data_IF_833878079128
#
_entry.id   IF_833878079128
#
_cell.length_a   1.000
_cell.length_b   1.000
_cell.length_c   1.000
_cell.angle_alpha   90.00
_cell.angle_beta   90.00
_cell.angle_gamma   90.00
#
_symmetry.space_group_name_H-M   'P 1'
#
loop_
_entity.id
_entity.type
_entity.pdbx_description
1 polymer ?
#
# COMPACT_ATOMS: atom_id res chain seq x y z
N UNK A 1 56.22 3.03 56.26
CA UNK A 1 55.51 2.96 56.04
C UNK A 1 54.74 4.33 56.72
N UNK A 2 53.25 4.65 55.92
CA UNK A 2 52.64 5.77 56.22
C UNK A 2 51.03 5.65 55.35
N UNK A 3 49.94 5.40 55.93
CA UNK A 3 48.94 5.45 55.55
C UNK A 3 48.27 6.03 54.80
N UNK A 4 47.69 6.31 53.73
CA UNK A 4 46.55 6.88 53.15
C UNK A 4 44.99 6.77 53.23
N UNK A 5 44.34 7.04 54.02
CA UNK A 5 43.59 6.94 54.25
C UNK A 5 42.40 7.32 53.27
N UNK A 6 41.15 6.58 52.57
CA UNK A 6 40.35 7.28 51.15
C UNK A 6 38.96 7.01 52.09
N UNK A 7 38.43 8.14 51.97
CA UNK A 7 37.41 8.03 53.06
C UNK A 7 35.59 7.15 52.46
N UNK A 8 34.99 6.71 53.25
CA UNK A 8 33.67 6.46 53.05
C UNK A 8 32.41 7.32 52.86
N UNK A 9 32.90 8.48 52.71
CA UNK A 9 32.04 9.76 52.31
C UNK A 9 30.90 9.68 51.27
N UNK A 10 32.14 8.93 50.41
CA UNK A 10 31.56 8.63 48.32
C UNK A 10 30.83 8.07 48.76
N UNK A 11 30.59 6.50 49.02
CA UNK A 11 29.72 5.61 48.55
C UNK A 11 28.19 6.15 49.23
N UNK A 12 28.56 7.03 50.38
CA UNK A 12 26.88 6.93 50.80
C UNK A 12 26.02 8.15 49.99
N UNK A 13 27.04 9.20 49.05
CA UNK A 13 25.86 10.35 48.56
C UNK A 13 25.22 9.32 47.20
N UNK A 14 26.05 8.48 46.48
CA UNK A 14 25.85 7.94 45.11
C UNK A 14 24.37 7.01 45.54
N UNK A 15 24.39 6.54 46.73
CA UNK A 15 23.16 5.66 47.16
C UNK A 15 22.37 6.50 47.73
N UNK A 16 22.51 7.53 47.82
CA UNK A 16 21.52 8.67 47.80
C UNK A 16 20.47 8.66 46.89
N UNK A 17 21.63 9.13 46.28
CA UNK A 17 21.28 9.77 44.19
C UNK A 17 20.40 8.45 43.83
N UNK A 18 20.80 7.49 43.91
CA UNK A 18 19.98 5.94 42.74
C UNK A 18 18.27 5.85 43.44
N UNK A 19 18.56 6.15 45.08
CA UNK A 19 17.37 6.02 45.93
C UNK A 19 16.33 7.16 45.44
N UNK A 20 16.96 8.43 45.32
CA UNK A 20 16.02 9.42 44.58
C UNK A 20 15.36 9.52 43.05
N UNK A 21 16.48 8.68 42.14
CA UNK A 21 15.67 8.33 40.77
C UNK A 21 14.79 7.16 41.01
N UNK A 22 14.49 5.98 41.58
CA UNK A 22 14.01 5.52 42.27
C UNK A 22 12.49 5.70 42.48
N UNK A 23 12.60 6.52 43.31
CA UNK A 23 11.25 7.26 44.12
C UNK A 23 10.30 8.02 42.81
N UNK A 24 11.47 8.93 42.09
CA UNK A 24 10.95 9.49 41.07
C UNK A 24 10.08 8.79 39.49
N UNK A 25 11.09 7.44 39.20
CA UNK A 25 10.45 6.88 38.48
C UNK A 25 9.40 6.07 39.02
N UNK A 26 9.17 5.54 40.17
CA UNK A 26 7.97 4.80 40.80
C UNK A 26 6.78 5.98 40.88
N UNK A 27 7.23 7.27 41.14
CA UNK A 27 6.08 8.13 41.02
C UNK A 27 5.56 8.56 39.43
N UNK A 28 6.65 8.68 39.06
CA UNK A 28 5.97 8.99 37.34
C UNK A 28 5.21 7.40 36.98
N UNK A 29 5.55 6.52 37.54
CA UNK A 29 4.61 4.98 37.08
C UNK A 29 3.59 4.63 37.36
N UNK A 30 2.99 5.58 38.33
CA UNK A 30 2.09 5.53 39.51
C UNK A 30 1.22 6.46 39.15
N UNK A 31 1.74 7.55 37.93
CA UNK A 31 0.66 8.49 37.54
C UNK A 31 0.02 8.57 36.46
N UNK A 32 1.30 7.89 35.41
CA UNK A 32 0.85 7.05 34.46
C UNK A 32 -0.36 5.99 34.13
N UNK A 33 0.09 4.63 35.01
CA UNK A 33 -1.48 4.20 35.54
C UNK A 33 -2.72 4.64 36.01
N UNK A 34 -2.61 5.81 36.86
CA UNK A 34 -3.72 6.63 37.41
C UNK A 34 -4.33 7.24 36.29
N UNK A 35 -3.64 7.25 35.21
CA UNK A 35 -4.13 7.95 33.87
C UNK A 35 -4.61 7.32 33.11
N UNK A 36 -4.29 6.31 32.65
CA UNK A 36 -4.35 5.07 31.73
C UNK A 36 -5.69 4.56 32.55
N UNK A 37 -5.99 4.93 33.96
CA UNK A 37 -6.98 3.87 33.88
C UNK A 37 -8.59 4.90 34.05
N UNK A 38 -7.85 5.93 34.47
CA UNK A 38 -8.76 7.13 34.59
C UNK A 38 -9.44 7.32 32.61
N UNK A 39 -8.79 6.86 31.58
CA UNK A 39 -9.26 7.34 30.22
C UNK A 39 -10.04 5.83 30.35
N UNK A 40 -9.21 4.34 30.55
CA UNK A 40 -10.90 3.70 30.58
C UNK A 40 -11.82 3.74 31.14
N UNK A 41 -11.96 4.05 32.13
CA UNK A 41 -13.29 4.46 33.09
C UNK A 41 -14.18 5.50 32.26
N UNK A 42 -13.59 6.86 31.49
CA UNK A 42 -14.54 7.48 30.75
C UNK A 42 -14.78 6.96 29.63
N UNK A 43 -14.20 6.05 29.10
CA UNK A 43 -14.24 5.35 27.73
C UNK A 43 -15.24 4.59 27.95
N UNK A 44 -15.34 3.51 28.85
CA UNK A 44 -16.47 2.64 29.72
C UNK A 44 -18.04 3.24 29.78
N UNK A 45 -17.62 4.52 30.38
CA UNK A 45 -18.76 5.22 30.90
C UNK A 45 -20.10 5.24 29.71
N UNK A 46 -19.32 6.31 28.46
CA UNK A 46 -19.67 6.46 27.29
C UNK A 46 -20.27 5.48 26.48
N UNK A 47 -19.81 4.16 26.47
CA UNK A 47 -20.25 3.22 25.35
C UNK A 47 -21.30 2.36 26.42
N UNK A 48 -21.73 2.72 27.64
CA UNK A 48 -23.03 2.32 28.45
C UNK A 48 -24.04 2.97 28.54
N UNK A 49 -23.50 4.47 27.43
CA UNK A 49 -24.61 5.29 27.78
C UNK A 49 -25.30 6.17 26.14
N UNK A 50 -24.66 5.29 25.44
CA UNK A 50 -25.37 5.41 23.71
C UNK A 50 -26.26 3.92 23.30
N UNK A 51 -26.53 3.28 24.28
CA UNK A 51 -26.81 2.18 23.49
C UNK A 51 -28.78 1.61 24.63
N UNK A 52 -29.31 2.53 24.36
CA UNK A 52 -30.13 2.91 24.86
C UNK A 52 -31.07 3.56 24.07
N UNK A 53 -31.70 3.16 22.44
CA UNK A 53 -32.84 3.84 22.15
C UNK A 53 -32.82 3.31 20.29
N UNK A 54 -33.56 2.18 20.48
CA UNK A 54 -34.52 2.19 19.03
C UNK A 54 -35.03 0.73 18.64
N UNK A 55 -35.66 -0.08 19.56
CA UNK A 55 -36.59 -0.92 18.67
C UNK A 55 -37.75 -1.01 18.41
N UNK A 56 -38.56 -0.91 17.84
CA UNK A 56 -39.88 -1.54 17.97
C UNK A 56 -40.22 -0.67 16.06
N UNK A 57 -40.77 -2.13 15.67
CA UNK A 57 -41.97 -2.00 14.78
C UNK A 57 -41.94 -3.41 13.79
N UNK A 58 -42.73 -3.96 13.97
CA UNK A 58 -43.23 -5.34 13.57
C UNK A 58 -44.80 -5.27 12.79
N UNK A 59 -45.01 -5.91 11.51
CA UNK A 59 -46.23 -6.61 11.05
C UNK A 59 -46.78 -5.65 10.12
N UNK A 60 -47.53 -6.30 9.05
CA UNK A 60 -48.95 -6.87 8.28
C UNK A 60 -48.60 -7.05 6.94
N UNK A 61 -49.01 -7.65 6.13
CA UNK A 61 -49.47 -8.92 6.18
C UNK A 61 -50.11 -9.97 4.81
N UNK A 62 -49.73 -10.65 4.61
CA UNK A 62 -50.02 -11.78 3.64
C UNK A 62 -51.02 -11.08 2.25
N UNK A 63 -50.35 -11.58 0.96
CA UNK A 63 -51.65 -12.29 0.27
C UNK A 63 -50.95 -13.28 -0.72
N UNK A 64 -51.73 -14.24 -1.15
CA UNK A 64 -51.26 -15.73 -1.62
C UNK A 64 -51.18 -15.79 -2.98
N UNK A 65 -50.21 -16.75 -3.85
CA UNK A 65 -49.86 -17.18 -5.03
C UNK A 65 -50.52 -17.09 -5.86
N UNK A 66 -50.38 -16.95 -6.96
CA UNK A 66 -51.30 -17.16 -8.62
C UNK A 66 -50.23 -17.28 -9.87
N UNK A 67 -50.38 -18.96 -10.36
CA UNK A 67 -50.09 -19.55 -11.33
C UNK A 67 -50.90 -20.67 -11.94
N UNK A 68 -50.66 -21.58 -12.59
CA UNK A 68 -50.47 -21.05 -14.57
C UNK A 68 -51.03 -21.19 -15.08
N UNK A 69 -50.83 -20.82 -16.25
CA UNK A 69 -51.15 -21.56 -17.93
C UNK A 69 -50.20 -20.20 -18.69
N UNK A 70 -50.11 -21.59 -19.92
CA UNK A 70 -49.39 -21.07 -21.26
C UNK A 70 -47.88 -20.81 -21.56
N UNK A 71 -47.46 -22.29 -22.18
CA UNK A 71 -46.09 -22.24 -23.00
C UNK A 71 -45.70 -21.98 -24.52
N UNK A 72 -44.78 -21.56 -24.27
CA UNK A 72 -43.89 -21.16 -25.57
C UNK A 72 -42.03 -21.39 -25.58
N UNK A 73 -41.71 -22.25 -26.09
CA UNK A 73 -40.46 -22.58 -25.57
C UNK A 73 -39.53 -21.11 -26.46
N UNK A 74 -38.66 -20.57 -25.61
CA UNK A 74 -37.86 -20.01 -26.48
C UNK A 74 -36.72 -20.59 -26.40
N UNK A 75 -36.09 -20.28 -27.80
CA UNK A 75 -34.68 -20.86 -28.34
C UNK A 75 -33.73 -20.23 -27.34
N UNK A 76 -33.29 -21.37 -26.75
CA UNK A 76 -31.50 -21.88 -25.97
C UNK A 76 -30.77 -21.29 -26.58
N UNK A 77 -30.38 -19.92 -26.71
CA UNK A 77 -29.44 -18.65 -26.89
C UNK A 77 -27.87 -19.38 -26.03
N UNK A 78 -27.83 -20.78 -26.36
CA UNK A 78 -25.95 -21.26 -25.86
C UNK A 78 -25.00 -20.48 -26.64
N UNK A 79 -24.95 -18.90 -26.05
CA UNK A 79 -23.40 -18.35 -26.28
C UNK A 79 -22.71 -19.18 -25.71
N UNK A 80 -22.47 -20.29 -26.31
CA UNK A 80 -21.18 -20.86 -25.94
C UNK A 80 -19.39 -19.80 -26.27
N UNK A 81 -19.19 -18.96 -25.14
CA UNK A 81 -18.54 -18.19 -25.32
C UNK A 81 -17.49 -18.95 -25.94
N UNK A 82 -16.70 -18.58 -26.95
CA UNK A 82 -15.27 -19.39 -27.76
C UNK A 82 -14.57 -18.51 -26.85
N UNK A 83 -13.58 -19.69 -26.16
CA UNK A 83 -12.78 -19.33 -25.53
C UNK A 83 -11.56 -19.13 -26.38
N UNK A 84 -11.51 -17.47 -26.91
CA UNK A 84 -10.62 -16.84 -27.97
C UNK A 84 -9.49 -17.02 -26.41
N UNK A 85 -8.57 -17.69 -27.38
CA UNK A 85 -6.97 -17.55 -26.82
C UNK A 85 -6.30 -16.01 -26.32
N UNK A 86 -5.82 -16.08 -25.47
CA UNK A 86 -5.10 -14.31 -25.08
C UNK A 86 -4.08 -14.37 -26.01
N UNK A 87 -3.78 -13.44 -26.68
CA UNK A 87 -2.47 -13.18 -27.69
C UNK A 87 -1.85 -12.71 -26.65
N UNK A 88 -1.77 -11.34 -25.72
CA UNK A 88 -1.35 -10.48 -24.69
C UNK A 88 -1.99 -10.85 -23.80
N UNK A 89 -0.75 -11.18 -22.40
CA UNK A 89 -1.24 -10.97 -21.83
C UNK A 89 -0.48 -10.16 -20.41
N UNK A 90 -1.32 -9.16 -19.70
CA UNK A 90 -0.84 -8.34 -18.63
C UNK A 90 -0.97 -8.63 -17.11
N UNK A 91 0.48 -9.16 -16.92
CA UNK A 91 0.81 -9.41 -15.47
C UNK A 91 0.52 -8.07 -14.77
N UNK A 92 -0.36 -8.15 -14.06
CA UNK A 92 -0.38 -6.57 -12.53
C UNK A 92 0.22 -6.95 -11.39
N UNK A 93 1.39 -6.66 -11.51
CA UNK A 93 2.03 -6.81 -10.26
C UNK A 93 1.58 -6.02 -9.00
N UNK A 94 1.86 -6.79 -7.92
CA UNK A 94 1.20 -5.52 -6.42
C UNK A 94 1.93 -6.95 -5.36
N UNK A 95 2.17 -5.63 -4.05
CA UNK A 95 2.24 -6.88 -2.92
C UNK A 95 0.58 -7.65 -2.38
N UNK A 96 -0.22 -7.47 -2.76
CA UNK A 96 -1.44 -7.60 -2.64
C UNK A 96 -2.06 -7.41 -1.27
N UNK A 97 -2.95 -7.89 -0.70
CA UNK A 97 -3.40 -7.94 0.81
C UNK A 97 -4.53 -8.75 1.42
N UNK A 98 -4.65 -9.25 2.71
CA UNK A 98 -5.68 -10.51 3.05
C UNK A 98 -6.86 -10.36 2.71
N UNK A 99 -7.40 -10.96 1.90
CA UNK A 99 -9.24 -10.44 1.21
C UNK A 99 -9.97 -11.18 2.82
N UNK A 100 -9.58 -12.19 3.85
CA UNK A 100 -10.30 -11.85 4.93
C UNK A 100 -9.25 -12.19 5.65
N UNK A 101 -9.75 -11.65 7.52
CA UNK A 101 -8.59 -11.79 8.74
C UNK A 101 -8.23 -13.22 8.65
N UNK A 102 -8.38 -14.07 8.31
CA UNK A 102 -8.13 -15.60 8.55
C UNK A 102 -6.92 -15.40 7.31
N UNK A 103 -6.55 -15.09 6.09
CA UNK A 103 -5.41 -14.71 5.33
C UNK A 103 -4.35 -14.03 6.08
N UNK A 104 -4.19 -13.30 6.99
CA UNK A 104 -3.59 -12.27 7.67
C UNK A 104 -2.39 -13.19 8.10
N UNK A 105 -2.34 -14.29 8.54
CA UNK A 105 -0.90 -14.80 8.80
C UNK A 105 -0.53 -15.26 7.77
N UNK A 106 -0.78 -15.88 6.69
CA UNK A 106 0.05 -16.44 5.52
C UNK A 106 0.91 -15.42 4.52
N UNK A 107 -0.65 -14.16 4.56
CA UNK A 107 0.26 -12.90 4.16
C UNK A 107 1.47 -12.33 4.84
N UNK A 108 1.71 -12.06 6.11
CA UNK A 108 2.72 -12.06 6.88
C UNK A 108 3.86 -12.93 6.76
N UNK A 109 3.67 -14.37 6.68
CA UNK A 109 4.28 -15.07 6.96
C UNK A 109 5.05 -14.80 5.42
N UNK A 110 4.68 -14.87 4.05
CA UNK A 110 5.74 -14.74 3.29
C UNK A 110 5.96 -12.94 3.20
N UNK A 111 5.13 -12.31 3.48
CA UNK A 111 5.89 -10.84 3.89
C UNK A 111 7.16 -10.95 4.40
N UNK A 112 7.74 -11.44 5.70
CA UNK A 112 8.59 -11.83 6.32
C UNK A 112 9.76 -12.83 6.00
N UNK A 113 9.43 -13.15 4.95
CA UNK A 113 9.80 -14.42 4.65
C UNK A 113 10.44 -13.96 3.20
N UNK A 114 10.38 -12.95 2.79
CA UNK A 114 11.00 -12.29 1.19
C UNK A 114 12.01 -11.69 1.91
N UNK A 115 12.98 -12.69 1.34
CA UNK A 115 14.64 -11.86 1.64
C UNK A 115 15.13 -10.85 0.20
N UNK A 116 14.06 -10.33 -0.56
CA UNK A 116 14.09 -9.11 -1.51
C UNK A 116 13.42 -7.66 -0.52
N UNK A 117 12.18 -7.81 0.17
CA UNK A 117 11.79 -7.03 0.91
C UNK A 117 12.80 -6.51 2.38
N UNK A 118 13.09 -7.83 3.35
CA UNK A 118 13.60 -7.42 4.14
C UNK A 118 14.90 -8.93 4.17
N UNK A 119 16.20 -8.30 4.88
CA UNK A 119 16.95 -9.45 5.20
C UNK A 119 16.89 -9.35 7.05
N UNK A 120 16.81 -10.58 7.50
CA UNK A 120 16.40 -11.00 8.83
C UNK A 120 17.17 -11.81 9.27
N UNK A 121 18.14 -12.26 10.58
CA UNK A 121 19.11 -12.84 10.78
C UNK A 121 17.94 -14.28 10.97
N UNK A 122 18.26 -15.49 10.47
CA UNK A 122 17.80 -16.63 10.48
C UNK A 122 16.40 -16.32 10.25
N UNK A 123 16.23 -15.68 8.90
CA UNK A 123 14.90 -15.28 8.52
C UNK A 123 13.87 -16.61 8.52
N UNK A 124 14.19 -18.25 8.14
CA UNK A 124 13.88 -19.04 8.11
C UNK A 124 12.65 -19.51 9.71
N UNK A 125 13.23 -19.50 10.64
CA UNK A 125 13.02 -18.85 11.74
C UNK A 125 11.95 -17.97 12.47
N UNK A 126 12.90 -16.73 12.18
CA UNK A 126 12.36 -15.54 12.66
C UNK A 126 11.32 -14.85 11.60
N UNK A 127 11.31 -14.83 10.31
CA UNK A 127 9.86 -14.64 9.63
C UNK A 127 8.56 -15.37 10.43
N UNK A 128 8.63 -16.71 10.31
CA UNK A 128 7.44 -17.48 11.07
C UNK A 128 6.84 -17.10 12.32
N UNK A 129 8.35 -16.61 13.45
CA UNK A 129 8.07 -16.48 14.40
C UNK A 129 7.10 -15.12 14.66
N UNK A 130 7.65 -14.25 13.89
CA UNK A 130 6.99 -12.71 13.98
C UNK A 130 5.94 -12.46 13.33
N UNK A 131 5.65 -13.38 11.93
CA UNK A 131 4.16 -13.42 11.32
C UNK A 131 3.34 -13.75 12.67
N UNK A 132 3.59 -14.92 12.93
CA UNK A 132 2.94 -15.45 14.48
C UNK A 132 2.56 -14.66 15.83
N UNK A 133 3.36 -13.50 15.60
CA UNK A 133 2.97 -12.79 16.73
C UNK A 133 2.10 -11.66 16.52
N UNK A 134 2.89 -10.95 15.06
CA UNK A 134 1.95 -9.70 14.78
C UNK A 134 0.47 -10.18 14.40
N UNK A 135 0.20 -11.54 13.48
CA UNK A 135 -0.64 -11.41 13.12
C UNK A 135 -2.18 -11.29 13.88
N UNK A 136 -2.53 -10.87 15.51
CA UNK A 136 -3.46 -10.65 15.84
C UNK A 136 -3.87 -9.54 16.08
N UNK A 137 -2.56 -8.79 15.72
CA UNK A 137 -2.35 -7.20 15.61
C UNK A 137 -3.07 -6.79 14.42
N UNK A 138 -2.48 -7.07 13.61
CA UNK A 138 -3.38 -7.18 12.03
C UNK A 138 -4.37 -7.40 11.57
N UNK A 139 -4.71 -8.72 12.25
CA UNK A 139 -6.60 -8.96 12.15
C UNK A 139 -7.06 -7.95 12.85
N UNK A 140 -6.98 -7.13 14.17
CA UNK A 140 -7.49 -6.25 14.34
C UNK A 140 -7.50 -4.78 13.67
N UNK A 141 -6.72 -4.54 12.99
CA UNK A 141 -6.74 -3.58 12.21
C UNK A 141 -7.46 -3.58 10.53
N UNK A 142 -7.08 -5.02 10.72
CA UNK A 142 -8.15 -5.32 9.27
C UNK A 142 -9.48 -5.58 9.44
N UNK A 143 -10.10 -5.86 10.47
CA UNK A 143 -10.98 -5.42 11.13
C UNK A 143 -12.13 -4.24 11.24
N UNK A 144 -11.28 -3.34 11.06
CA UNK A 144 -11.54 -2.07 11.82
C UNK A 144 -12.08 -1.36 10.73
N UNK A 145 -11.38 -1.82 9.24
CA UNK A 145 -11.72 -1.19 7.93
C UNK A 145 -12.80 -2.32 7.14
N UNK A 146 -13.80 -3.41 7.79
CA UNK A 146 -14.21 -4.31 6.94
C UNK A 146 -14.11 -5.35 6.66
N UNK A 147 -13.12 -6.23 7.70
CA UNK A 147 -12.92 -7.24 7.35
C UNK A 147 -11.50 -7.70 7.04
N UNK A 148 -11.09 -7.13 5.45
CA UNK A 148 -10.08 -7.27 4.73
C UNK A 148 -9.52 -6.40 4.06
N UNK A 149 -8.52 -6.49 2.68
CA UNK A 149 -8.35 -5.58 2.10
C UNK A 149 -9.38 -5.81 0.54
N UNK A 150 -9.19 -4.23 0.03
CA UNK A 150 -10.20 -4.60 -0.81
C UNK A 150 -9.39 -4.51 -2.58
N UNK A 151 -7.77 -4.77 -2.21
CA UNK A 151 -7.11 -4.25 -3.25
C UNK A 151 -7.33 -4.95 -4.49
N UNK A 152 -8.02 -6.76 -3.92
CA UNK A 152 -8.33 -7.57 -4.91
C UNK A 152 -8.90 -7.04 -5.98
N UNK A 153 -10.30 -6.32 -5.45
CA UNK A 153 -11.57 -6.03 -6.12
C UNK A 153 -11.09 -5.05 -6.70
N UNK A 154 -10.56 -4.06 -6.30
CA UNK A 154 -9.82 -3.16 -7.34
C UNK A 154 -8.89 -3.44 -8.43
N UNK A 155 -7.79 -4.20 -8.27
CA UNK A 155 -7.15 -4.53 -9.13
C UNK A 155 -8.03 -5.22 -10.03
N UNK A 156 -8.71 -6.19 -10.15
CA UNK A 156 -9.92 -6.57 -10.55
C UNK A 156 -10.46 -5.00 -11.80
N UNK A 157 -11.35 -4.70 -10.91
CA UNK A 157 -12.28 -3.45 -11.84
C UNK A 157 -11.13 -2.91 -12.73
N UNK A 158 -9.89 -2.50 -12.02
CA UNK A 158 -9.27 -1.66 -12.65
C UNK A 158 -8.34 -2.29 -13.96
N UNK A 159 -7.98 -3.58 -13.98
CA UNK A 159 -7.59 -4.90 -14.93
C UNK A 159 -8.46 -4.97 -16.00
N UNK A 160 -10.48 -5.20 -15.53
CA UNK A 160 -11.02 -5.44 -16.70
C UNK A 160 -11.37 -4.42 -17.36
N UNK A 161 -11.25 -2.55 -17.00
CA UNK A 161 -11.46 -1.88 -17.53
C UNK A 161 -10.61 -1.29 -18.31
N UNK A 162 -9.14 -2.02 -18.21
CA UNK A 162 -7.84 -1.69 -18.93
C UNK A 162 -8.28 -2.40 -20.12
N UNK A 163 -8.34 -3.65 -19.56
CA UNK A 163 -8.65 -4.62 -21.33
C UNK A 163 -9.38 -4.43 -22.08
N UNK A 164 -10.57 -3.60 -22.06
CA UNK A 164 -12.29 -3.50 -22.29
C UNK A 164 -11.03 -2.24 -23.68
N UNK A 165 -10.26 -1.57 -22.68
CA UNK A 165 -9.73 -0.16 -23.74
C UNK A 165 -8.78 -0.64 -24.36
N UNK A 166 -7.61 -1.87 -24.16
CA UNK A 166 -6.49 -2.00 -25.25
C UNK A 166 -7.09 -2.88 -26.03
N UNK A 167 -7.70 -3.76 -26.20
CA UNK A 167 -8.63 -4.28 -27.30
C UNK A 167 -9.29 -3.41 -28.32
N UNK A 168 -9.41 -2.38 -27.92
CA UNK A 168 -9.87 -1.46 -29.00
C UNK A 168 -8.92 -0.60 -29.25
N UNK A 169 -7.82 0.08 -28.39
CA UNK A 169 -6.50 0.83 -28.76
C UNK A 169 -5.41 0.36 -29.49
N UNK A 170 -5.61 -1.20 -29.15
CA UNK A 170 -4.14 -1.95 -29.89
C UNK A 170 -5.05 -3.13 -30.38
N UNK A 171 -6.06 -2.75 -31.69
CA UNK A 171 -6.28 -4.78 -32.11
C UNK A 171 -5.32 -5.98 -33.08
N UNK A 172 -4.04 -5.39 -33.20
CA UNK A 172 -3.24 -5.81 -33.78
C UNK A 172 -2.49 -6.90 -32.36
N UNK A 173 -2.83 -6.53 -31.07
CA UNK A 173 -2.21 -7.23 -29.99
C UNK A 173 -3.72 -8.10 -28.77
N UNK A 174 -4.82 -7.72 -29.69
CA UNK A 174 -5.92 -8.12 -29.15
C UNK A 174 -6.05 -9.85 -29.27
N UNK A 175 -7.22 -10.56 -28.69
CA UNK A 175 -7.19 -10.36 -27.05
C UNK A 175 -6.25 -10.08 -26.35
N UNK A 176 -6.42 -9.09 -25.40
CA UNK A 176 -5.92 -8.64 -24.21
C UNK A 176 -6.31 -9.51 -22.95
N UNK A 177 -5.41 -9.81 -21.92
CA UNK A 177 -5.73 -10.03 -20.77
C UNK A 177 -5.14 -9.88 -19.56
N UNK A 178 -5.89 -9.25 -18.38
CA UNK A 178 -5.19 -9.54 -17.56
C UNK A 178 -4.76 -10.23 -16.77
N UNK A 179 -3.86 -10.18 -15.79
CA UNK A 179 -3.83 -11.87 -14.95
C UNK A 179 -3.24 -10.63 -13.63
N UNK A 180 -3.87 -11.13 -12.50
CA UNK A 180 -2.87 -10.79 -10.62
C UNK A 180 -2.06 -11.31 -10.45
N UNK A 181 -0.86 -11.13 -10.28
CA UNK A 181 -0.04 -11.33 -9.87
C UNK A 181 0.41 -10.78 -8.42
N UNK A 182 0.00 -10.91 -7.30
CA UNK A 182 0.10 -10.73 -5.97
C UNK A 182 1.42 -11.57 -5.27
N UNK A 183 2.19 -10.71 -4.71
CA UNK A 183 3.75 -11.06 -4.34
C UNK A 183 3.19 -12.00 -2.93
N UNK A 184 2.18 -11.76 -2.15
CA UNK A 184 1.80 -12.35 -0.39
C UNK A 184 1.06 -12.76 -0.51
N UNK A 185 0.08 -13.12 -1.46
CA UNK A 185 -1.45 -13.48 -1.12
C UNK A 185 -2.13 -14.08 -2.56
N UNK A 186 -2.94 -14.83 -2.72
CA UNK A 186 -3.62 -15.24 -3.86
C UNK A 186 -4.05 -14.39 -4.55
N UNK A 187 -3.47 -14.36 -5.77
CA UNK A 187 -3.33 -15.07 -6.86
C UNK A 187 -2.13 -14.60 -6.64
N UNK A 188 -1.47 -15.94 -6.64
CA UNK A 188 0.48 -15.62 -5.93
C UNK A 188 1.12 -14.85 -7.74
N UNK A 189 2.31 -14.90 -7.59
CA UNK A 189 3.16 -14.24 -9.13
C UNK A 189 3.20 -15.40 -9.88
N UNK A 190 3.63 -16.53 -9.17
CA UNK A 190 3.93 -18.19 -9.24
C UNK A 190 2.57 -18.31 -10.19
N UNK A 191 1.14 -18.98 -9.47
CA UNK A 191 0.34 -18.98 -9.72
C UNK A 191 -0.32 -18.45 -11.25
N UNK A 192 -0.05 -16.91 -11.25
CA UNK A 192 -0.60 -16.00 -12.52
C UNK A 192 0.38 -16.56 -14.05
N UNK A 193 1.37 -16.80 -13.56
CA UNK A 193 2.52 -17.27 -14.77
C UNK A 193 2.33 -18.51 -14.91
N UNK A 194 1.86 -19.70 -14.18
CA UNK A 194 1.44 -20.66 -14.66
C UNK A 194 0.00 -21.09 -15.40
N UNK A 195 -0.89 -19.53 -15.34
CA UNK A 195 -2.01 -19.39 -15.61
C UNK A 195 -2.04 -18.88 -17.29
N UNK A 196 -0.86 -17.94 -17.22
CA UNK A 196 -0.41 -17.43 -18.57
C UNK A 196 0.09 -17.94 -19.50
N UNK A 197 0.79 -19.05 -18.82
CA UNK A 197 1.16 -20.15 -19.72
C UNK A 197 0.35 -21.36 -20.39
N UNK A 198 -0.12 -21.97 -19.48
CA UNK A 198 -1.57 -22.72 -19.68
C UNK A 198 -2.39 -22.34 -20.76
N UNK A 199 -3.20 -20.78 -20.66
CA UNK A 199 -3.84 -20.16 -21.50
C UNK A 199 -2.86 -20.28 -22.93
N UNK A 200 -1.35 -20.15 -23.15
CA UNK A 200 -0.69 -19.92 -24.26
C UNK A 200 -0.56 -18.61 -24.31
N UNK A 201 -0.27 -17.88 -23.78
CA UNK A 201 -0.47 -16.54 -24.01
C UNK A 201 1.32 -15.87 -24.88
N UNK A 202 1.27 -15.11 -25.99
CA UNK A 202 2.60 -15.03 -27.06
C UNK A 202 3.00 -14.21 -26.31
N UNK A 203 2.64 -12.82 -25.97
CA UNK A 203 3.45 -11.77 -25.11
C UNK A 203 2.84 -11.29 -23.91
N UNK A 204 3.93 -11.63 -22.67
CA UNK A 204 3.55 -11.06 -21.57
C UNK A 204 4.52 -9.74 -21.11
N UNK A 205 3.55 -8.90 -20.58
CA UNK A 205 3.51 -7.33 -20.39
C UNK A 205 3.84 -7.71 -18.16
N UNK A 206 4.97 -7.97 -17.92
CA UNK A 206 4.78 -7.36 -16.16
C UNK A 206 4.53 -6.33 -16.08
N UNK A 207 3.61 -5.72 -15.34
CA UNK A 207 2.82 -4.35 -15.37
C UNK A 207 2.98 -3.88 -13.77
N UNK A 208 3.80 -3.71 -13.10
CA UNK A 208 4.05 -2.76 -11.57
C UNK A 208 2.94 -2.28 -11.96
N UNK A 209 1.96 -2.21 -10.69
CA UNK A 209 1.03 -1.11 -10.19
C UNK A 209 1.53 -0.26 -9.07
N UNK A 210 2.57 -0.25 -9.01
CA UNK A 210 3.78 1.20 -8.60
C UNK A 210 3.74 1.68 -8.90
N UNK A 211 3.54 3.06 -9.13
CA UNK A 211 4.16 4.25 -10.23
C UNK A 211 5.82 4.06 -10.08
N UNK A 212 6.40 4.21 -8.88
CA UNK A 212 7.47 4.42 -8.31
C UNK A 212 8.36 3.24 -8.04
N UNK A 213 8.78 2.75 -8.61
CA UNK A 213 9.90 1.89 -8.50
C UNK A 213 10.87 1.97 -6.96
N UNK A 214 9.86 1.01 -6.18
CA UNK A 214 11.51 0.45 -5.04
C UNK A 214 11.76 -0.84 -5.64
N UNK A 215 13.36 -1.31 -4.97
CA UNK A 215 13.65 -2.55 -4.75
C UNK A 215 12.72 -2.95 -3.81
N UNK A 216 12.30 -2.77 -3.21
CA UNK A 216 11.48 -3.39 -2.17
C UNK A 216 10.12 -4.26 -2.53
N UNK A 217 9.26 -3.23 -3.71
CA UNK A 217 8.19 -3.89 -4.52
C UNK A 217 8.61 -4.42 -5.48
N UNK A 218 8.42 -3.39 -6.81
CA UNK A 218 8.62 -3.96 -7.94
C UNK A 218 10.01 -4.91 -8.13
N UNK A 219 10.60 -4.37 -7.56
CA UNK A 219 11.98 -4.84 -7.63
C UNK A 219 11.62 -6.56 -6.93
N UNK A 220 10.94 -6.78 -6.10
CA UNK A 220 10.62 -8.08 -5.33
C UNK A 220 9.65 -8.99 -5.97
N UNK A 221 8.80 -8.13 -7.00
CA UNK A 221 7.86 -9.03 -7.89
C UNK A 221 8.20 -9.27 -8.87
N UNK A 222 9.42 -8.63 -9.64
CA UNK A 222 10.40 -8.69 -11.02
C UNK A 222 11.55 -10.31 -10.25
N UNK A 223 11.59 -9.85 -9.15
CA UNK A 223 12.60 -11.06 -8.64
C UNK A 223 11.78 -12.35 -8.72
N UNK A 224 10.65 -12.25 -8.30
CA UNK A 224 9.38 -13.54 -8.23
C UNK A 224 10.12 -14.13 -9.42
N UNK A 225 9.23 -13.25 -10.20
CA UNK A 225 8.99 -13.71 -12.07
C UNK A 225 10.49 -14.22 -12.79
N UNK A 226 11.84 -13.95 -12.38
CA UNK A 226 13.04 -14.55 -12.44
C UNK A 226 13.24 -15.92 -11.79
N UNK A 227 12.84 -15.79 -10.77
CA UNK A 227 13.07 -17.23 -9.50
C UNK A 227 12.51 -18.41 -9.96
N UNK A 228 10.67 -18.28 -10.44
CA UNK A 228 9.95 -18.97 -11.26
C UNK A 228 10.38 -19.78 -12.23
N UNK A 229 11.33 -18.55 -12.99
CA UNK A 229 12.07 -19.79 -14.40
C UNK A 229 13.45 -20.18 -13.92
N UNK A 230 14.34 -19.43 -12.89
CA UNK A 230 15.47 -19.88 -12.74
C UNK A 230 15.74 -21.16 -11.95
N UNK A 231 14.43 -21.81 -11.94
CA UNK A 231 14.37 -22.67 -10.55
C UNK A 231 13.49 -23.83 -11.41
N UNK A 232 13.80 -23.65 -12.34
CA UNK A 232 12.80 -24.65 -13.44
C UNK A 232 13.77 -24.96 -14.60
N UNK A 233 13.75 -26.14 -15.25
CA UNK A 233 14.52 -26.47 -16.54
C UNK A 233 13.76 -25.59 -17.78
N UNK A 234 12.61 -25.46 -17.57
CA UNK A 234 11.97 -24.66 -18.86
C UNK A 234 12.24 -23.06 -19.02
N UNK A 235 12.39 -23.31 -20.59
CA UNK A 235 12.13 -21.68 -20.60
C UNK A 235 11.47 -20.89 -20.92
N UNK A 236 11.06 -19.66 -20.60
CA UNK A 236 9.85 -18.99 -20.63
C UNK A 236 8.99 -19.42 -22.01
N UNK A 237 7.49 -20.02 -22.16
CA UNK A 237 7.01 -20.47 -23.40
C UNK A 237 6.18 -18.62 -24.27
N UNK A 238 6.38 -17.35 -23.44
CA UNK A 238 5.80 -16.36 -23.51
C UNK A 238 7.11 -15.56 -23.60
N UNK A 239 7.12 -14.24 -24.60
CA UNK A 239 7.90 -13.52 -24.53
C UNK A 239 7.66 -11.82 -23.68
N UNK A 240 8.53 -12.16 -23.13
CA UNK A 240 8.39 -10.99 -21.62
C UNK A 240 9.04 -9.74 -22.02
N UNK A 241 7.94 -8.58 -21.23
CA UNK A 241 8.55 -7.23 -21.40
C UNK A 241 7.95 -6.68 -19.76
N UNK A 242 8.68 -5.38 -19.45
CA UNK A 242 7.92 -5.15 -18.33
C UNK A 242 7.68 -3.17 -18.39
N UNK A 243 6.78 -2.99 -17.80
CA UNK A 243 6.55 -2.11 -17.36
C UNK A 243 6.81 -1.64 -15.86
N UNK A 244 8.26 -1.51 -15.57
CA UNK A 244 8.82 -0.96 -14.57
C UNK A 244 8.76 -0.10 -13.30
N UNK A 245 8.10 1.03 -13.67
CA UNK A 245 8.17 2.14 -13.66
C UNK A 245 7.14 3.30 -13.88
N UNK A 246 6.39 4.62 -13.64
CA UNK A 246 5.58 5.54 -14.38
C UNK A 246 5.32 6.47 -13.71
N UNK A 247 6.13 7.01 -13.03
CA UNK A 247 5.85 8.05 -11.49
C UNK A 247 5.64 9.34 -12.45
N UNK A 248 5.67 9.59 -13.17
CA UNK A 248 5.10 10.97 -14.14
C UNK A 248 4.12 10.69 -15.17
N UNK A 249 3.33 9.48 -15.11
CA UNK A 249 2.40 9.34 -16.83
C UNK A 249 0.94 10.15 -16.94
N UNK A 250 1.25 11.54 -17.70
CA UNK A 250 0.10 12.48 -17.69
C UNK A 250 -1.03 11.90 -16.62
N UNK A 251 -1.67 10.62 -17.15
CA UNK A 251 -2.87 10.76 -16.66
C UNK A 251 -3.03 10.31 -15.09
N UNK A 252 -1.77 9.81 -14.41
CA UNK A 252 -2.00 9.59 -13.28
C UNK A 252 -1.87 10.33 -12.46
N UNK A 253 -0.83 11.94 -13.31
CA UNK A 253 -1.00 13.64 -12.46
C UNK A 253 -2.64 13.64 -12.41
N UNK A 254 -3.39 13.50 -13.98
CA UNK A 254 -4.74 14.45 -13.09
C UNK A 254 -5.41 13.58 -12.81
N UNK A 255 -5.12 12.39 -12.49
CA UNK A 255 -5.91 11.71 -11.46
C UNK A 255 -5.61 11.94 -9.64
N UNK A 256 -4.79 12.28 -9.52
CA UNK A 256 -4.45 13.09 -8.51
C UNK A 256 -4.49 14.60 -8.16
N UNK A 257 -4.57 15.13 -9.24
CA UNK A 257 -5.03 16.59 -9.07
C UNK A 257 -6.25 16.98 -8.95
N UNK A 258 -7.56 15.82 -10.01
CA UNK A 258 -8.67 15.50 -9.74
C UNK A 258 -9.22 15.30 -8.15
N UNK A 259 -8.48 14.28 -7.88
CA UNK A 259 -8.94 13.90 -6.52
C UNK A 259 -8.55 14.93 -5.42
N UNK A 260 -7.64 15.43 -5.67
CA UNK A 260 -6.89 16.60 -4.50
C UNK A 260 -7.82 17.92 -4.63
N UNK A 261 -8.46 18.79 -5.96
CA UNK A 261 -9.43 19.68 -6.06
C UNK A 261 -10.62 18.98 -5.45
N UNK A 262 -11.28 17.98 -5.59
CA UNK A 262 -12.35 17.84 -4.95
C UNK A 262 -12.68 17.47 -3.69
N UNK A 263 -11.18 17.46 -3.10
CA UNK A 263 -11.23 17.10 -1.70
C UNK A 263 -11.01 18.60 -0.71
N UNK A 264 -10.27 19.12 -1.83
CA UNK A 264 -10.09 20.65 -1.29
C UNK A 264 -11.43 21.28 -1.01
N UNK A 265 -12.51 21.21 -2.41
CA UNK A 265 -13.46 21.85 -2.31
C UNK A 265 -14.50 21.70 -1.46
N UNK A 266 -14.14 20.24 -0.35
CA UNK A 266 -14.90 19.90 0.80
C UNK A 266 -14.55 20.65 1.89
N UNK A 267 -13.47 21.50 2.19
CA UNK A 267 -13.32 22.22 3.01
C UNK A 267 -13.60 23.51 3.08
N UNK A 268 -14.07 23.98 3.92
CA UNK A 268 -14.64 25.65 4.56
C UNK A 268 -14.60 26.19 3.37
N UNK A 269 -15.30 27.26 2.69
CA UNK A 269 -14.18 28.05 1.99
C UNK A 269 -13.44 29.39 1.83
N UNK A 270 -13.67 29.69 3.28
CA UNK A 270 -12.29 30.38 4.19
C UNK A 270 -11.35 30.05 4.79
N UNK A 271 -11.55 28.57 4.83
CA UNK A 271 -9.86 27.93 5.28
C UNK A 271 -9.50 27.33 4.14
N UNK A 272 -9.91 27.16 2.62
CA UNK A 272 -9.30 26.58 1.50
C UNK A 272 -8.05 26.99 1.33
N UNK A 273 -7.53 28.26 0.85
CA UNK A 273 -6.21 28.54 0.92
C UNK A 273 -5.36 28.33 2.20
N UNK A 274 -5.81 28.36 3.63
CA UNK A 274 -4.54 27.87 4.32
C UNK A 274 -4.62 26.20 4.41
N UNK A 275 -5.14 25.41 3.69
CA UNK A 275 -4.90 23.98 3.62
C UNK A 275 -3.62 23.36 3.11
N UNK A 276 -2.96 22.62 4.21
CA UNK A 276 -1.43 22.10 3.87
C UNK A 276 -1.72 20.61 3.34
N UNK A 277 -1.32 20.59 2.07
CA UNK A 277 -1.43 19.20 1.33
C UNK A 277 -0.22 18.34 1.77
N UNK A 278 -0.78 17.50 2.32
CA UNK A 278 0.84 16.19 2.58
C UNK A 278 0.66 14.86 2.46
N UNK A 279 1.36 14.75 0.90
CA UNK A 279 1.61 13.85 -0.04
C UNK A 279 2.53 12.65 1.27
N UNK A 280 1.70 11.88 1.47
CA UNK A 280 1.96 10.23 2.20
C UNK A 280 2.57 9.17 1.51
N UNK A 281 3.52 9.08 1.62
CA UNK A 281 4.30 7.98 1.07
C UNK A 281 4.45 7.35 1.81
N UNK A 282 4.66 5.53 1.49
CA UNK A 282 5.24 5.04 2.68
C UNK A 282 6.44 4.60 2.72
N UNK A 283 7.20 4.44 4.01
CA UNK A 283 8.74 4.86 4.14
C UNK A 283 9.77 3.77 3.66
N UNK A 284 11.22 3.98 3.84
CA UNK A 284 11.92 3.17 3.93
C UNK A 284 13.18 3.68 4.77
N UNK A 285 13.14 2.08 5.26
CA UNK A 285 14.88 2.08 6.51
C UNK A 285 15.86 2.78 5.27
N UNK A 286 16.31 3.92 6.32
CA UNK A 286 17.64 4.51 5.67
C UNK A 286 18.73 3.44 5.18
N UNK A 287 18.96 2.55 5.56
CA UNK A 287 19.75 1.33 4.88
C UNK A 287 19.20 1.10 3.51
N UNK A 288 18.21 1.21 3.32
CA UNK A 288 17.60 0.85 1.70
C UNK A 288 17.74 2.05 1.07
N UNK A 289 17.51 3.44 1.63
CA UNK A 289 17.90 4.17 1.05
C UNK A 289 19.28 4.79 0.29
N UNK A 290 20.01 4.98 1.54
CA UNK A 290 21.36 4.88 1.16
C UNK A 290 21.57 3.97 0.21
N UNK A 291 21.39 2.29 0.45
CA UNK A 291 22.05 1.67 -1.09
C UNK A 291 21.58 2.28 -2.14
N UNK A 292 21.19 3.05 -2.38
CA UNK A 292 20.60 4.05 -3.53
C UNK A 292 19.27 3.44 -4.44
N UNK A 293 18.08 3.21 -3.55
CA UNK A 293 16.87 2.78 -3.77
C UNK A 293 16.14 4.06 -4.74
N UNK A 294 15.83 3.93 -6.00
CA UNK A 294 15.62 5.03 -6.43
C UNK A 294 13.93 5.47 -5.79
N UNK A 295 13.22 5.14 -5.28
CA UNK A 295 11.76 5.36 -5.00
C UNK A 295 11.74 6.81 -4.31
N UNK A 296 12.66 6.96 -2.94
CA UNK A 296 12.02 8.87 -2.88
C UNK A 296 12.34 9.74 -3.93
N UNK A 297 13.14 9.18 -5.17
CA UNK A 297 13.30 10.79 -5.83
C UNK A 297 12.34 10.58 -7.17
N UNK A 298 11.40 9.43 -7.36
CA UNK A 298 10.27 8.86 -7.82
C UNK A 298 9.01 9.33 -7.57
N UNK A 299 9.18 9.31 -6.38
CA UNK A 299 7.89 9.86 -5.10
C UNK A 299 8.38 11.46 -5.38
N UNK A 300 9.29 11.93 -4.91
CA UNK A 300 9.38 13.38 -5.22
C UNK A 300 8.90 13.99 -6.57
N UNK A 301 9.39 13.25 -7.76
CA UNK A 301 8.80 13.37 -9.13
C UNK A 301 7.19 13.43 -9.12
N UNK A 302 6.51 12.65 -8.41
CA UNK A 302 4.98 12.29 -8.51
C UNK A 302 4.77 13.75 -8.34
N UNK A 303 4.72 13.64 -6.86
CA UNK A 303 5.18 15.18 -5.96
C UNK A 303 4.83 16.55 -7.05
N UNK A 304 6.04 16.47 -7.44
CA UNK A 304 6.31 17.96 -8.31
C UNK A 304 5.07 17.68 -9.02
N UNK A 305 4.44 17.22 -10.11
CA UNK A 305 4.21 16.94 -11.33
C UNK A 305 2.41 17.05 -10.85
N UNK A 306 2.37 16.81 -9.89
CA UNK A 306 0.55 16.93 -9.75
C UNK A 306 0.84 18.80 -9.10
N UNK A 307 1.89 19.15 -8.19
CA UNK A 307 1.69 20.92 -7.47
C UNK A 307 1.98 22.09 -8.71
N UNK A 308 2.44 21.24 -9.67
CA UNK A 308 2.72 21.89 -10.91
C UNK A 308 1.14 21.85 -11.79
N UNK A 309 1.21 20.70 -12.02
CA UNK A 309 -0.54 20.70 -12.12
C UNK A 309 -1.65 21.32 -11.75
N UNK A 310 -1.90 21.80 -10.53
CA UNK A 310 -2.39 22.29 -9.62
C UNK A 310 -2.33 23.76 -9.52
N UNK A 311 -1.12 24.12 -10.26
CA UNK A 311 -0.77 25.58 -10.49
C UNK A 311 -0.32 26.37 -8.98
N UNK A 312 0.50 25.12 -8.06
CA UNK A 312 0.75 25.66 -6.35
C UNK A 312 -0.53 26.66 -5.83
N UNK A 313 -1.83 26.33 -6.04
CA UNK A 313 -2.63 26.29 -5.35
C UNK A 313 -2.57 26.54 -3.35
N UNK A 314 -1.79 25.64 -3.39
CA UNK A 314 -1.57 25.70 -1.79
C UNK A 314 -0.58 25.01 -1.48
N UNK A 315 -0.24 25.24 -0.17
CA UNK A 315 1.50 24.60 0.17
C UNK A 315 1.37 23.26 0.85
N UNK A 316 2.56 22.74 0.00
CA UNK A 316 2.89 21.18 0.41
C UNK A 316 4.15 20.47 1.04
N UNK A 317 3.60 19.48 1.79
CA UNK A 317 5.16 18.34 2.03
C UNK A 317 4.82 17.22 1.45
N UNK A 318 6.45 16.44 1.42
CA UNK A 318 6.18 14.76 1.43
C UNK A 318 6.58 14.62 2.37
N UNK A 319 5.74 13.64 3.36
CA UNK A 319 6.29 12.92 4.60
C UNK A 319 5.81 11.88 4.24
N UNK A 320 6.43 11.04 5.22
CA UNK A 320 6.44 9.39 5.35
C UNK A 320 6.05 8.58 6.16
N UNK A 321 5.22 7.78 5.81
CA UNK A 321 4.43 6.92 6.69
C UNK A 321 4.56 5.66 7.13
N UNK A 322 4.24 5.01 8.13
CA UNK A 322 4.14 3.26 8.63
C UNK A 322 5.41 3.14 9.00
N UNK A 323 6.41 3.83 9.64
CA UNK A 323 7.71 3.51 10.02
C UNK A 323 7.37 2.21 11.12
N UNK A 324 8.40 0.90 10.89
CA UNK A 324 8.51 0.05 11.86
C UNK A 324 9.61 -0.56 12.57
N UNK A 325 9.64 -0.20 14.01
CA UNK A 325 10.73 -0.64 14.53
C UNK A 325 11.50 0.52 14.48
N UNK A 326 12.81 0.02 15.48
CA UNK A 326 13.21 0.87 16.24
C UNK A 326 14.15 1.14 15.36
N UNK A 327 14.41 0.56 13.81
CA UNK A 327 15.63 1.16 12.64
C UNK A 327 15.40 2.88 12.05
N UNK A 328 16.32 3.31 11.73
CA UNK A 328 16.47 4.78 11.05
C UNK A 328 15.31 4.50 9.61
N UNK A 329 14.48 4.79 9.55
CA UNK A 329 13.49 5.20 8.15
C UNK A 329 13.57 6.82 7.90
N UNK A 330 13.29 6.53 6.53
CA UNK A 330 13.53 7.93 5.66
C UNK A 330 12.10 9.02 6.70
N UNK A 331 12.45 10.19 6.36
CA UNK A 331 11.11 11.10 7.32
C UNK A 331 11.25 12.69 6.46
N UNK A 332 10.20 13.21 6.76
CA UNK A 332 9.92 13.15 8.39
C UNK A 332 8.53 12.81 8.39
N UNK A 333 8.23 12.10 9.55
CA UNK A 333 7.15 10.98 9.83
C UNK A 333 5.55 11.34 9.10
N UNK A 334 4.84 11.15 9.24
CA UNK A 334 3.35 11.68 9.01
C UNK A 334 2.97 12.23 10.49
N UNK A 335 2.73 11.22 11.52
CA UNK A 335 2.39 11.49 12.22
C UNK A 335 2.93 13.06 13.13
N UNK A 336 4.45 12.63 13.06
CA UNK A 336 5.17 13.98 13.70
C UNK A 336 5.14 14.91 12.98
N UNK A 337 4.74 15.17 11.84
CA UNK A 337 4.24 15.98 10.62
C UNK A 337 3.25 16.92 11.24
N UNK A 338 1.85 15.92 11.24
CA UNK A 338 0.75 16.26 11.57
C UNK A 338 0.58 17.04 13.00
N UNK A 339 1.67 16.70 13.79
CA UNK A 339 1.45 17.14 15.55
C UNK A 339 1.93 18.52 15.58
N UNK A 340 3.45 18.23 14.58
CA UNK A 340 4.04 19.70 14.45
C UNK A 340 3.31 20.85 13.53
N UNK A 341 2.77 20.65 12.52
CA UNK A 341 2.05 21.73 11.86
C UNK A 341 0.80 22.39 12.77
N UNK A 342 -0.10 21.14 13.61
CA UNK A 342 -0.78 21.88 14.35
C UNK A 342 -0.59 22.94 15.80
N UNK A 343 0.64 22.30 16.17
CA UNK A 343 1.67 23.41 17.42
C UNK A 343 1.94 24.51 16.35
N UNK A 344 2.04 24.74 15.29
CA UNK A 344 2.55 25.87 14.58
C UNK A 344 1.35 26.77 14.07
N UNK A 345 0.01 26.15 14.59
CA UNK A 345 -1.29 26.61 14.31
C UNK A 345 -1.46 26.56 12.66
N UNK A 346 -1.25 25.34 11.88
CA UNK A 346 -1.48 24.77 10.57
C UNK A 346 -2.44 23.34 11.08
N UNK A 347 -4.12 23.89 11.23
CA UNK A 347 -5.02 22.90 11.67
C UNK A 347 -5.71 22.90 10.38
N UNK A 348 -5.72 23.00 9.48
CA UNK A 348 -6.23 22.40 8.15
C UNK A 348 -5.16 21.50 7.35
N UNK A 349 -5.37 20.22 7.21
CA UNK A 349 -4.80 19.18 6.76
C UNK A 349 -5.43 18.49 5.64
N UNK A 350 -4.61 18.56 4.66
CA UNK A 350 -4.96 17.27 3.64
C UNK A 350 -4.02 16.19 3.34
N UNK A 351 -4.65 14.62 3.53
CA UNK A 351 -3.58 13.80 3.41
C UNK A 351 -4.03 13.74 1.57
N UNK A 352 -3.01 12.77 1.19
CA UNK A 352 -2.75 12.09 -0.05
C UNK A 352 -2.33 11.34 -0.23
N UNK A 353 -2.72 9.98 -0.44
CA UNK A 353 -1.82 8.89 -0.39
C UNK A 353 -1.31 8.30 -1.99
N UNK A 354 -0.15 9.21 -2.20
CA UNK A 354 0.87 9.49 -3.82
C UNK A 354 1.20 8.38 -4.05
N UNK A 355 1.61 7.47 -3.18
CA UNK A 355 2.40 6.27 -3.85
C UNK A 355 1.76 4.49 -3.64
N UNK A 356 0.54 4.89 -3.74
CA UNK A 356 -0.65 3.71 -3.75
C UNK A 356 -2.05 4.08 -4.51
N UNK A 357 -2.59 3.04 -5.38
CA UNK A 357 -3.66 3.75 -6.59
C UNK A 357 -4.76 3.12 -5.76
N UNK A 358 -4.74 2.36 -4.95
CA UNK A 358 -6.01 1.42 -4.50
C UNK A 358 -6.10 1.50 -2.94
N UNK A 359 -7.16 1.44 -2.08
CA UNK A 359 -7.40 1.44 -0.69
C UNK A 359 -6.79 0.80 -0.11
N UNK A 360 -6.45 0.53 0.86
CA UNK A 360 -5.70 -0.82 1.54
C UNK A 360 -5.31 -0.09 3.08
N UNK A 361 -4.80 -1.38 3.71
CA UNK A 361 -5.01 -0.81 5.15
C UNK A 361 -4.14 0.00 5.50
N UNK A 362 -2.76 0.97 5.07
CA UNK A 362 -2.30 2.29 4.86
C UNK A 362 -3.23 2.95 4.90
N UNK A 363 -4.32 3.25 4.01
CA UNK A 363 -5.15 4.07 4.02
C UNK A 363 -5.92 4.22 5.03
N UNK A 364 -7.29 3.11 4.73
CA UNK A 364 -8.48 2.78 5.51
C UNK A 364 -7.89 2.87 7.49
N UNK A 365 -6.94 2.45 7.71
CA UNK A 365 -6.37 2.20 8.81
C UNK A 365 -5.62 3.59 9.55
N UNK A 366 -4.61 3.64 9.01
CA UNK A 366 -3.69 4.44 9.31
C UNK A 366 -3.58 5.96 9.26
N UNK A 367 -4.31 6.30 8.05
CA UNK A 367 -4.19 7.77 7.35
C UNK A 367 -5.86 7.95 8.18
N UNK A 368 -7.34 6.97 7.75
CA UNK A 368 -8.40 7.48 8.47
C UNK A 368 -8.92 7.17 9.42
N UNK A 369 -8.11 6.49 10.48
CA UNK A 369 -8.38 6.41 11.70
C UNK A 369 -7.11 6.75 13.03
N UNK A 370 -5.78 6.09 12.47
CA UNK A 370 -4.62 6.31 13.55
C UNK A 370 -4.15 7.94 13.28
N UNK A 371 -4.64 8.82 12.58
CA UNK A 371 -4.27 10.05 11.75
C UNK A 371 -5.14 10.55 11.58
N UNK A 372 -5.79 10.61 10.88
CA UNK A 372 -7.32 11.57 11.05
C UNK A 372 -7.84 11.79 12.08
N UNK A 373 -9.08 10.58 12.84
CA UNK A 373 -9.75 10.40 14.12
C UNK A 373 -8.91 10.95 15.11
N UNK A 374 -7.39 9.92 15.62
CA UNK A 374 -6.87 9.76 16.54
C UNK A 374 -6.21 10.92 17.02
N UNK A 375 -5.05 11.25 16.17
CA UNK A 375 -3.93 12.17 16.14
C UNK A 375 -4.68 13.40 15.94
N UNK A 376 -5.94 13.66 14.78
CA UNK A 376 -6.39 14.58 14.65
C UNK A 376 -6.81 15.45 16.15
N UNK A 377 -7.65 14.60 16.44
CA UNK A 377 -8.56 15.00 18.05
C UNK A 377 -7.10 15.38 18.93
N UNK A 378 -6.05 14.48 19.41
CA UNK A 378 -5.48 15.02 20.28
C UNK A 378 -4.78 16.18 19.74
N UNK A 379 -4.35 16.62 18.44
CA UNK A 379 -3.52 18.01 18.32
C UNK A 379 -4.53 19.07 18.11
N UNK A 380 -6.07 18.55 18.27
CA UNK A 380 -6.83 20.26 17.81
C UNK A 380 -6.63 20.87 16.35
N UNK A 381 -6.79 19.68 15.45
CA UNK A 381 -6.95 19.54 14.25
C UNK A 381 -8.69 20.21 13.64
N UNK A 382 -9.09 21.33 13.34
CA UNK A 382 -9.94 21.66 12.80
C UNK A 382 -10.58 20.86 11.75
N UNK A 383 -9.79 20.68 10.36
CA UNK A 383 -10.29 20.10 9.23
C UNK A 383 -9.04 18.85 8.96
N UNK A 384 -9.23 17.94 9.35
CA UNK A 384 -8.25 16.51 8.62
C UNK A 384 -8.98 15.62 7.37
N UNK A 385 -8.49 15.56 6.19
CA UNK A 385 -9.09 14.98 5.23
C UNK A 385 -7.97 14.34 4.42
N UNK A 386 -8.64 12.86 4.09
CA UNK A 386 -7.80 12.15 2.84
C UNK A 386 -8.61 12.21 1.66
N UNK A 387 -7.58 12.73 0.76
CA UNK A 387 -8.28 12.51 -1.11
C UNK A 387 -8.90 10.98 -1.25
N UNK A 388 -8.96 10.73 -1.77
CA UNK A 388 -9.69 9.61 -2.41
C UNK A 388 -8.28 8.57 -3.21
N UNK A 389 -8.31 7.34 -2.80
CA UNK A 389 -7.43 6.66 -3.70
C UNK A 389 -7.92 6.47 -5.08
N UNK A 390 -6.79 6.30 -5.98
CA UNK A 390 -7.33 6.01 -7.38
C UNK A 390 -8.58 5.30 -8.03
N UNK A 391 -8.51 4.26 -7.25
CA UNK A 391 -9.69 2.73 -7.27
C UNK A 391 -10.44 3.20 -8.23
N UNK A 392 -11.33 2.96 -8.80
CA UNK A 392 -12.22 3.23 -9.80
C UNK A 392 -12.38 4.07 -10.74
N UNK A 393 -11.64 4.81 -10.59
CA UNK A 393 -11.55 6.44 -11.53
C UNK A 393 -11.38 5.42 -12.81
N UNK A 394 -12.25 6.17 -14.02
CA UNK A 394 -12.45 5.70 -15.18
C UNK A 394 -11.22 6.19 -15.91
N UNK A 395 -10.65 7.52 -15.34
CA UNK A 395 -9.28 8.34 -15.93
C UNK A 395 -8.32 7.09 -15.54
N UNK A 396 -8.18 6.62 -14.66
CA UNK A 396 -7.00 5.76 -13.73
C UNK A 396 -7.24 4.17 -14.93
N UNK A 397 -8.53 3.88 -15.31
CA UNK A 397 -7.96 2.65 -16.32
C UNK A 397 -7.56 3.25 -17.81
N UNK A 398 -8.08 5.03 -17.87
CA UNK A 398 -6.99 4.81 -19.44
C UNK A 398 -5.90 5.03 -19.16
N UNK A 399 -5.09 5.74 -17.66
CA UNK A 399 -3.98 5.60 -17.55
C UNK A 399 -2.97 4.35 -17.79
N UNK A 400 -4.06 3.02 -17.59
CA UNK A 400 -3.43 1.92 -17.11
C UNK A 400 -3.22 1.69 -18.97
N UNK A 401 -4.23 1.31 -19.17
CA UNK A 401 -4.22 1.20 -21.08
C UNK A 401 -3.34 1.85 -21.79
N UNK A 402 -3.27 3.17 -21.44
CA UNK A 402 -2.23 4.32 -22.30
C UNK A 402 -0.67 3.81 -22.28
N UNK A 403 -0.69 3.27 -20.75
CA UNK A 403 0.87 3.06 -20.56
C UNK A 403 1.06 1.71 -21.61
N UNK A 404 0.35 0.47 -21.17
CA UNK A 404 0.68 -0.45 -21.94
C UNK A 404 0.40 -0.47 -23.46
N UNK A 405 -0.08 0.41 -23.89
CA UNK A 405 -0.44 0.96 -25.37
C UNK A 405 0.89 1.30 -25.84
N UNK A 406 1.55 2.03 -24.70
CA UNK A 406 2.82 2.98 -25.45
C UNK A 406 3.69 2.16 -25.25
N UNK A 407 3.80 1.34 -24.17
CA UNK A 407 4.63 0.20 -23.96
C UNK A 407 4.88 -0.62 -25.07
N UNK A 408 4.16 -1.10 -25.56
CA UNK A 408 3.61 -1.93 -27.18
C UNK A 408 4.52 -1.78 -28.04
N UNK A 409 3.49 -0.51 -28.19
CA UNK A 409 4.45 -0.02 -29.47
C UNK A 409 5.66 0.65 -29.81
N UNK A 410 6.71 0.51 -28.25
CA UNK A 410 7.60 1.23 -28.19
C UNK A 410 8.48 0.35 -28.22
N UNK A 411 7.73 -1.14 -28.61
CA UNK A 411 9.10 -2.31 -28.82
C UNK A 411 10.37 -2.43 -27.51
N UNK A 412 10.22 -1.22 -26.44
CA UNK A 412 11.21 -2.08 -25.50
C UNK A 412 10.82 -2.69 -24.19
N UNK A 413 11.84 -3.59 -23.75
CA UNK A 413 11.52 -4.19 -23.20
C UNK A 413 11.43 -4.11 -21.64
N UNK A 414 12.20 -2.93 -21.90
CA UNK A 414 11.98 -2.52 -19.98
C UNK A 414 12.65 -0.49 -19.87
N UNK A 415 12.35 -0.26 -19.26
CA UNK A 415 12.56 1.03 -18.92
C UNK A 415 14.82 0.77 -18.73
N UNK A 416 14.87 2.37 -19.47
CA UNK A 416 16.41 2.02 -19.20
C UNK A 416 17.08 2.56 -17.72
N UNK A 417 15.85 2.77 -16.74
CA UNK A 417 16.83 2.99 -15.41
C UNK A 417 16.62 1.27 -14.80
N UNK A 418 15.72 0.50 -15.40
CA UNK A 418 15.66 -1.06 -14.81
C UNK A 418 17.21 -1.38 -15.08
N UNK A 419 17.98 -1.38 -15.90
CA UNK A 419 19.07 -1.91 -16.66
C UNK A 419 20.25 -1.17 -15.61
N UNK A 420 20.05 -0.28 -14.59
CA UNK A 420 21.06 0.39 -13.64
C UNK A 420 20.34 -0.17 -12.31
N UNK A 421 21.53 -1.00 -11.43
CA UNK A 421 21.08 -1.32 -10.51
C UNK A 421 21.41 -0.17 -9.38
N UNK A 422 20.72 -0.44 -8.38
CA UNK A 422 21.50 0.46 -7.14
C UNK A 422 22.71 0.33 -6.73
N UNK A 423 23.39 1.54 -6.57
CA UNK A 423 25.14 1.28 -6.87
C UNK A 423 25.62 0.42 -5.36
N UNK A 424 25.11 0.20 -3.96
CA UNK A 424 25.57 -0.51 -3.54
C UNK A 424 24.45 -1.67 -3.48
N UNK A 425 24.21 -2.30 -4.13
CA UNK A 425 23.25 -3.44 -4.28
C UNK A 425 24.10 -5.01 -4.15
N UNK A 426 23.56 -5.50 -3.01
CA UNK A 426 24.08 -7.03 -2.25
C UNK A 426 23.65 -8.04 -3.21
N UNK A 427 22.60 -7.81 -3.60
CA UNK A 427 21.67 -8.72 -3.69
C UNK A 427 21.48 -9.39 -5.13
N UNK A 428 22.29 -10.68 -5.71
CA UNK A 428 22.89 -11.18 -6.35
C UNK A 428 21.76 -11.12 -7.83
N UNK A 429 20.12 -11.60 -7.41
CA UNK A 429 19.23 -12.03 -8.16
C UNK A 429 18.98 -10.38 -8.77
N UNK A 430 19.45 -8.98 -8.24
CA UNK A 430 18.84 -8.52 -8.70
C UNK A 430 19.63 -7.44 -10.58
N UNK A 431 20.86 -8.73 -10.45
CA UNK A 431 21.59 -8.46 -12.02
C UNK A 431 20.99 -9.19 -12.69
N UNK A 432 20.49 -10.43 -12.61
CA UNK A 432 19.87 -11.50 -12.85
C UNK A 432 18.78 -10.86 -13.65
N UNK A 433 17.58 -10.79 -13.02
CA UNK A 433 16.36 -10.67 -13.33
C UNK A 433 16.11 -8.94 -13.88
N UNK A 434 17.42 -8.18 -14.09
CA UNK A 434 17.31 -7.38 -14.89
C UNK A 434 18.09 -7.73 -16.44
N UNK A 435 18.88 -8.93 -16.19
CA UNK A 435 19.28 -9.24 -17.78
C UNK A 435 18.41 -10.08 -18.01
N UNK A 436 17.22 -11.13 -17.57
CA UNK A 436 16.23 -11.61 -17.93
C UNK A 436 15.07 -10.79 -18.43
N UNK A 437 14.85 -9.41 -18.30
CA UNK A 437 14.39 -8.77 -18.92
C UNK A 437 15.07 -7.63 -20.36
N UNK A 438 16.22 -7.05 -19.73
CA UNK A 438 16.90 -6.52 -20.87
C UNK A 438 17.31 -7.56 -22.16
N UNK A 439 17.21 -8.55 -22.34
CA UNK A 439 17.79 -9.96 -23.41
C UNK A 439 16.28 -10.07 -23.79
N UNK A 440 15.41 -10.00 -23.73
CA UNK A 440 14.13 -10.17 -24.31
C UNK A 440 14.15 -9.55 -25.95
N UNK A 441 13.47 -10.26 -26.59
CA UNK A 441 13.66 -9.92 -28.38
C UNK A 441 12.62 -8.81 -27.65
N UNK A 442 12.43 -7.82 -29.09
CA UNK A 442 11.07 -7.02 -28.86
C UNK A 442 10.04 -7.83 -29.74
#
# INVERSE_FOLDING_TARGET
>A
MTFLSFSSRGFSALRGVIAQIKRVFSSLRQRANCQQKAVEVSVALNIMLHNTRSHNLRNCANSDPVRPRGATAAPSDTTRSKHVKPKTGILMLNMGGPEKLEDVHDFLLRLFMDTDLLQLPVQNKLGPFIAKRRTPKIQEQYSKIGGGSPIKAWTTTQGEGMVKLLDEMCPETAPHKFYIGFRYVHPLTEEAIEQMEKDGVERAVAFTQYPQYSCSTTGSSLNAIYRYYSSRSDRPKMRWSVIDRWPTHPLLIECFAEHVVNELEKFPAEKRDDVVILFSAHSLPLSVVNRGDPYPQEVGATVQRVMDRLGHCNPYRLVWQSKVGPMAWLGPQTDEVIKGLCQRGKKNLLLVPIAFTSDHIETLHELDIEYSQILGEECGVENIRRAESLNGNPLFFRALADLVQSHLKSNKPCSRQLTLRCPLCVNPTCAQTKAFFSSQKP
#
